data_IF_030193011522
#
_entry.id   IF_030193011522
#
_cell.length_a   1.000
_cell.length_b   1.000
_cell.length_c   1.000
_cell.angle_alpha   90.00
_cell.angle_beta   90.00
_cell.angle_gamma   90.00
#
_symmetry.space_group_name_H-M   'P 1'
#
loop_
_entity.id
_entity.type
_entity.pdbx_description
1 polymer ?
#
# COMPACT_ATOMS: atom_id res chain seq x y z
N UNK A 1 -63.34 18.75 -39.86
CA UNK A 1 -62.33 17.68 -40.42
C UNK A 1 -63.03 17.12 -38.65
N UNK A 2 -63.23 16.02 -38.06
CA UNK A 2 -63.66 14.57 -37.09
C UNK A 2 -61.97 14.44 -36.99
N UNK A 3 -61.42 14.77 -36.05
CA UNK A 3 -59.78 14.14 -35.77
C UNK A 3 -60.18 12.48 -35.73
N UNK A 4 -59.75 11.69 -35.74
CA UNK A 4 -59.65 10.79 -35.01
C UNK A 4 -58.74 10.26 -33.97
N UNK A 5 -59.49 10.56 -32.79
CA UNK A 5 -58.38 10.44 -31.69
C UNK A 5 -58.73 11.33 -30.36
N UNK A 6 -58.34 11.46 -29.28
CA UNK A 6 -58.61 12.43 -27.98
C UNK A 6 -57.19 12.95 -28.10
N UNK A 7 -56.84 13.75 -27.80
CA UNK A 7 -55.26 14.68 -27.47
C UNK A 7 -55.51 16.02 -26.72
N UNK A 8 -54.80 16.18 -26.07
CA UNK A 8 -54.35 17.78 -25.83
C UNK A 8 -53.40 19.00 -26.45
N UNK A 9 -52.96 19.73 -26.93
CA UNK A 9 -52.46 20.43 -27.47
C UNK A 9 -51.87 21.83 -26.34
N UNK A 10 -50.98 21.90 -26.23
CA UNK A 10 -50.38 23.19 -25.24
C UNK A 10 -49.69 24.13 -26.08
N UNK A 11 -49.71 25.56 -26.75
CA UNK A 11 -49.09 26.76 -27.15
C UNK A 11 -48.92 27.80 -26.24
N UNK A 12 -47.90 28.16 -26.23
CA UNK A 12 -47.02 29.44 -25.32
C UNK A 12 -45.90 30.16 -25.57
N UNK A 13 -45.95 31.44 -25.33
CA UNK A 13 -44.68 31.97 -26.12
C UNK A 13 -44.14 32.70 -24.67
N UNK A 14 -42.90 32.12 -23.95
CA UNK A 14 -42.15 32.72 -23.12
C UNK A 14 -41.79 34.27 -23.46
N UNK A 15 -42.33 34.96 -21.86
CA UNK A 15 -41.74 36.40 -21.99
C UNK A 15 -40.12 36.35 -21.02
N UNK A 16 -39.45 36.75 -22.77
CA UNK A 16 -38.36 36.50 -22.46
C UNK A 16 -37.28 37.35 -21.43
N UNK A 17 -37.77 38.43 -21.45
CA UNK A 17 -37.79 39.61 -20.96
C UNK A 17 -37.20 39.34 -19.46
N UNK A 18 -38.23 37.98 -18.18
CA UNK A 18 -38.44 37.83 -17.01
C UNK A 18 -36.76 37.13 -17.13
N UNK A 19 -36.60 36.53 -17.89
CA UNK A 19 -34.87 35.94 -18.11
C UNK A 19 -33.97 36.18 -18.30
N UNK A 20 -33.98 37.55 -18.85
CA UNK A 20 -33.38 38.55 -19.52
C UNK A 20 -32.06 37.91 -20.73
N UNK A 21 -33.23 37.00 -21.22
CA UNK A 21 -32.69 36.41 -22.99
C UNK A 21 -33.34 37.05 -23.87
N UNK A 22 -33.06 36.81 -25.42
CA UNK A 22 -33.50 37.43 -26.32
C UNK A 22 -34.37 35.92 -26.67
N UNK A 23 -34.20 34.88 -26.65
CA UNK A 23 -34.68 33.85 -27.60
C UNK A 23 -34.57 33.05 -26.69
N UNK A 24 -35.27 31.54 -26.95
CA UNK A 24 -35.98 30.37 -26.65
C UNK A 24 -34.50 29.64 -26.67
N UNK A 25 -33.43 29.70 -27.80
CA UNK A 25 -32.50 29.12 -27.63
C UNK A 25 -31.40 29.43 -26.64
N UNK A 26 -31.42 30.45 -26.20
CA UNK A 26 -30.42 31.49 -24.76
C UNK A 26 -31.23 31.03 -23.26
N UNK A 27 -32.43 30.81 -23.66
CA UNK A 27 -33.20 30.24 -22.65
C UNK A 27 -33.21 28.46 -22.15
N UNK A 28 -33.25 27.74 -23.50
CA UNK A 28 -33.08 26.08 -23.49
C UNK A 28 -32.31 25.83 -24.61
N UNK A 29 -31.86 24.91 -24.61
CA UNK A 29 -31.44 24.03 -25.60
C UNK A 29 -31.94 23.25 -26.01
N UNK A 30 -31.76 22.82 -27.27
CA UNK A 30 -32.41 21.52 -28.21
C UNK A 30 -32.05 20.44 -27.18
N UNK A 31 -30.88 20.35 -27.05
CA UNK A 31 -29.92 19.18 -26.56
C UNK A 31 -30.31 19.01 -24.92
N UNK A 32 -30.81 20.20 -23.90
CA UNK A 32 -31.59 20.13 -22.99
C UNK A 32 -32.96 19.17 -23.33
N UNK A 33 -34.14 19.96 -24.21
CA UNK A 33 -34.91 19.00 -24.18
C UNK A 33 -34.74 17.69 -24.77
N UNK A 34 -33.68 17.56 -25.10
CA UNK A 34 -33.51 16.08 -25.91
C UNK A 34 -33.50 14.89 -24.29
N UNK A 35 -32.37 15.52 -23.54
CA UNK A 35 -32.14 15.24 -22.45
C UNK A 35 -33.07 14.76 -21.34
N UNK A 36 -34.67 15.87 -21.51
CA UNK A 36 -35.31 15.92 -20.36
C UNK A 36 -36.46 14.86 -21.27
N UNK A 37 -36.84 14.63 -22.39
CA UNK A 37 -37.36 13.73 -22.94
C UNK A 37 -36.67 12.28 -23.25
N UNK A 38 -35.24 12.22 -23.40
CA UNK A 38 -35.20 10.76 -23.05
C UNK A 38 -35.41 10.22 -21.67
N UNK A 39 -34.70 11.33 -20.46
CA UNK A 39 -35.38 10.49 -18.94
C UNK A 39 -36.71 10.42 -19.06
N UNK A 40 -37.61 11.18 -19.75
CA UNK A 40 -39.30 11.17 -19.43
C UNK A 40 -39.25 9.56 -20.46
N UNK A 41 -38.87 9.40 -21.01
CA UNK A 41 -39.08 7.69 -21.78
C UNK A 41 -38.16 6.77 -21.50
N UNK A 42 -37.40 7.02 -20.01
CA UNK A 42 -36.86 5.88 -18.77
C UNK A 42 -38.03 6.28 -18.14
N UNK A 43 -38.41 6.66 -17.58
CA UNK A 43 -39.76 6.84 -16.37
C UNK A 43 -40.83 6.47 -17.17
N UNK A 44 -41.34 6.42 -18.17
CA UNK A 44 -42.46 5.78 -18.96
C UNK A 44 -42.20 5.34 -20.14
N UNK A 45 -41.77 4.09 -20.14
CA UNK A 45 -41.32 3.49 -21.15
C UNK A 45 -42.57 3.07 -22.13
N UNK A 46 -43.56 2.94 -21.87
CA UNK A 46 -45.47 3.12 -22.41
C UNK A 46 -45.63 4.22 -23.52
N UNK A 47 -45.07 5.49 -23.04
CA UNK A 47 -45.32 6.61 -23.72
C UNK A 47 -44.09 6.99 -24.80
N UNK A 48 -44.86 7.17 -26.18
CA UNK A 48 -43.68 7.53 -27.29
C UNK A 48 -43.50 9.12 -27.30
N UNK A 49 -42.20 9.67 -27.03
CA UNK A 49 -41.86 10.92 -26.89
C UNK A 49 -40.62 11.07 -28.52
N UNK A 50 -41.45 12.09 -28.93
CA UNK A 50 -40.89 12.93 -30.28
C UNK A 50 -40.18 14.49 -30.01
N UNK A 51 -38.82 14.97 -31.00
CA UNK A 51 -38.76 15.95 -30.51
C UNK A 51 -38.40 16.77 -31.84
N UNK A 52 -39.65 17.74 -32.70
CA UNK A 52 -39.60 18.02 -33.97
C UNK A 52 -39.88 16.91 -34.78
N UNK A 53 -40.65 16.19 -34.29
CA UNK A 53 -41.30 15.03 -35.53
C UNK A 53 -39.88 14.28 -35.68
N UNK A 54 -39.18 14.28 -34.72
CA UNK A 54 -38.16 12.96 -34.86
C UNK A 54 -38.19 12.29 -33.16
N UNK A 55 -38.40 11.15 -33.36
CA UNK A 55 -38.95 9.58 -32.53
C UNK A 55 -37.49 9.76 -31.73
N UNK A 56 -37.73 10.27 -30.09
CA UNK A 56 -36.55 10.03 -29.38
C UNK A 56 -36.37 8.66 -29.33
N UNK A 57 -35.01 8.14 -29.80
CA UNK A 57 -33.97 6.86 -30.08
C UNK A 57 -33.65 5.85 -28.73
N UNK A 58 -33.24 6.80 -27.66
CA UNK A 58 -32.77 6.11 -26.39
C UNK A 58 -33.70 5.85 -25.56
N UNK A 59 -34.84 5.09 -25.83
CA UNK A 59 -36.05 4.31 -24.59
C UNK A 59 -36.21 3.07 -24.43
N UNK A 60 -34.56 2.82 -23.91
CA UNK A 60 -34.88 1.73 -22.79
C UNK A 60 -32.98 2.20 -21.40
N UNK A 61 -33.21 1.38 -20.65
CA UNK A 61 -32.08 1.18 -20.02
C UNK A 61 -30.63 1.30 -20.21
N UNK A 62 -30.71 0.22 -21.15
CA UNK A 62 -29.32 0.03 -22.14
C UNK A 62 -28.86 0.57 -23.00
N UNK A 63 -29.34 0.98 -23.55
CA UNK A 63 -29.45 2.05 -24.48
C UNK A 63 -28.58 3.55 -24.06
N UNK A 64 -29.80 3.52 -22.80
CA UNK A 64 -29.22 5.07 -21.68
C UNK A 64 -27.85 4.87 -21.16
N UNK A 65 -27.75 3.47 -20.53
CA UNK A 65 -26.43 3.13 -19.57
C UNK A 65 -25.25 3.48 -20.69
N UNK A 66 -25.22 3.11 -21.84
CA UNK A 66 -24.16 3.64 -23.03
C UNK A 66 -23.88 4.71 -23.25
N UNK A 67 -24.44 5.37 -23.01
CA UNK A 67 -24.07 7.22 -22.61
C UNK A 67 -22.58 7.25 -21.30
N UNK A 68 -23.11 6.67 -20.45
CA UNK A 68 -21.95 6.57 -19.42
C UNK A 68 -20.52 5.63 -19.77
N UNK A 69 -21.39 4.83 -20.04
CA UNK A 69 -20.07 3.44 -20.25
C UNK A 69 -20.55 2.49 -20.58
N UNK A 70 -19.41 1.59 -22.01
CA UNK A 70 -20.26 0.32 -22.05
C UNK A 70 -19.83 -0.95 -21.05
N UNK A 71 -19.69 -0.68 -19.89
CA UNK A 71 -19.40 -1.64 -18.87
C UNK A 71 -20.56 -1.06 -17.92
N UNK A 72 -21.59 -1.19 -17.28
CA UNK A 72 -22.25 -1.08 -16.58
C UNK A 72 -23.33 -2.09 -16.36
N UNK A 73 -23.16 -2.13 -14.49
CA UNK A 73 -24.26 -3.06 -14.17
C UNK A 73 -25.21 -2.39 -13.52
N UNK A 74 -26.93 -3.58 -14.48
CA UNK A 74 -27.87 -3.02 -14.78
C UNK A 74 -28.67 -3.71 -13.93
N UNK A 75 -29.90 -3.14 -13.34
CA UNK A 75 -30.93 -3.91 -12.41
C UNK A 75 -32.35 -3.55 -13.21
N UNK A 76 -33.42 -4.51 -13.91
CA UNK A 76 -34.76 -3.49 -14.07
C UNK A 76 -36.17 -4.04 -13.56
N UNK A 77 -36.72 -3.82 -12.85
CA UNK A 77 -37.88 -3.85 -12.75
C UNK A 77 -38.82 -2.70 -12.94
N UNK A 78 -40.49 -3.90 -13.05
CA UNK A 78 -41.39 -2.74 -13.57
C UNK A 78 -41.69 -1.30 -13.05
N UNK A 79 -40.93 -1.33 -12.02
CA UNK A 79 -41.56 0.06 -10.52
C UNK A 79 -39.86 0.46 -10.86
N UNK A 80 -38.89 -0.11 -10.53
CA UNK A 80 -37.38 0.31 -10.58
C UNK A 80 -36.74 0.00 -11.66
N UNK A 81 -35.84 0.52 -11.82
CA UNK A 81 -34.61 1.02 -13.08
C UNK A 81 -33.22 1.20 -12.34
N UNK A 82 -32.51 0.87 -12.30
CA UNK A 82 -30.86 1.23 -12.21
C UNK A 82 -29.76 0.56 -12.42
N UNK A 83 -28.82 1.66 -12.43
CA UNK A 83 -27.73 0.74 -12.84
C UNK A 83 -26.74 1.93 -12.21
N UNK A 84 -24.99 0.99 -12.37
CA UNK A 84 -23.63 1.30 -11.57
C UNK A 84 -22.97 1.88 -12.70
N UNK A 85 -22.50 2.43 -12.81
CA UNK A 85 -21.02 2.77 -14.30
C UNK A 85 -20.14 3.30 -13.62
N UNK A 86 -18.71 3.02 -14.01
CA UNK A 86 -17.40 4.09 -13.37
C UNK A 86 -17.45 5.75 -13.24
N UNK A 87 -17.01 6.26 -12.50
CA UNK A 87 -16.97 7.26 -12.01
C UNK A 87 -15.13 8.05 -11.78
N UNK A 88 -14.59 8.94 -12.39
CA UNK A 88 -13.20 9.45 -12.56
C UNK A 88 -13.52 10.51 -11.94
N UNK A 89 -14.47 11.21 -11.69
CA UNK A 89 -14.84 12.70 -10.98
C UNK A 89 -15.79 12.92 -9.30
N UNK A 90 -15.39 11.47 -8.94
CA UNK A 90 -16.08 11.07 -7.39
C UNK A 90 -17.48 10.70 -7.57
N UNK A 91 -18.03 10.24 -6.98
CA UNK A 91 -19.68 9.91 -6.70
C UNK A 91 -20.92 10.99 -7.14
N UNK A 92 -20.95 9.78 -8.32
CA UNK A 92 -22.01 11.10 -9.36
C UNK A 92 -23.43 10.00 -9.34
N UNK A 93 -24.66 11.06 -8.86
CA UNK A 93 -25.99 9.91 -8.91
C UNK A 93 -26.76 11.06 -9.72
N UNK A 94 -27.40 10.31 -10.47
CA UNK A 94 -28.70 10.77 -11.03
C UNK A 94 -30.19 10.33 -10.96
N UNK A 95 -31.12 10.49 -10.40
CA UNK A 95 -32.57 9.84 -10.17
C UNK A 95 -33.78 10.55 -10.51
N UNK A 96 -34.49 9.97 -10.98
CA UNK A 96 -36.04 10.21 -11.27
C UNK A 96 -37.01 9.44 -10.38
N UNK A 97 -38.04 10.20 -9.70
CA UNK A 97 -39.12 9.39 -8.94
C UNK A 97 -40.52 9.78 -9.45
N UNK A 98 -40.94 9.05 -10.44
CA UNK A 98 -42.12 9.39 -10.93
C UNK A 98 -41.96 10.58 -12.13
N UNK A 99 -40.81 10.20 -13.04
CA UNK A 99 -40.18 11.43 -13.71
C UNK A 99 -39.49 12.67 -13.51
N UNK A 100 -39.98 13.09 -11.96
CA UNK A 100 -39.45 13.79 -11.40
C UNK A 100 -37.72 13.79 -11.52
N UNK A 101 -36.89 14.67 -11.65
CA UNK A 101 -35.38 14.64 -11.33
C UNK A 101 -35.00 14.79 -9.99
N UNK A 102 -34.67 13.85 -8.98
CA UNK A 102 -34.14 14.37 -7.64
C UNK A 102 -32.68 14.54 -7.91
N UNK A 103 -32.00 15.63 -8.30
CA UNK A 103 -30.78 16.13 -8.08
C UNK A 103 -30.11 15.56 -7.11
N UNK A 104 -30.52 16.30 -5.93
CA UNK A 104 -29.97 16.08 -4.74
C UNK A 104 -30.40 14.61 -3.78
N UNK A 105 -30.81 12.76 -5.06
CA UNK A 105 -31.08 12.26 -4.43
C UNK A 105 -32.00 12.12 -3.58
N UNK A 106 -31.46 11.62 -2.37
CA UNK A 106 -32.57 11.21 -1.36
C UNK A 106 -32.29 9.60 -0.46
N UNK A 107 -32.80 9.61 0.59
CA UNK A 107 -32.96 8.16 0.83
C UNK A 107 -32.71 7.09 0.48
N UNK A 108 -33.71 6.58 -0.96
CA UNK A 108 -33.65 5.62 -2.18
C UNK A 108 -32.73 6.07 -2.03
N UNK A 109 -31.97 6.85 -3.16
CA UNK A 109 -30.51 6.28 -3.50
C UNK A 109 -29.89 6.08 -2.52
N UNK A 110 -29.81 6.78 -1.48
CA UNK A 110 -28.20 6.36 -0.08
C UNK A 110 -28.82 4.68 0.47
N UNK A 111 -30.17 4.13 -0.05
CA UNK A 111 -30.62 3.11 0.54
C UNK A 111 -29.97 1.89 -0.42
N UNK A 112 -30.13 1.88 -2.05
CA UNK A 112 -29.38 0.94 -2.82
C UNK A 112 -28.03 1.06 -2.76
N UNK A 113 -27.57 2.37 -2.89
CA UNK A 113 -26.01 2.44 -2.99
C UNK A 113 -25.49 2.25 -1.65
N UNK A 114 -25.97 1.95 -0.18
CA UNK A 114 -25.06 1.42 0.55
C UNK A 114 -25.17 0.72 1.03
N UNK A 115 -26.19 0.30 0.75
CA UNK A 115 -26.52 -1.55 0.82
C UNK A 115 -25.34 -2.35 -0.05
N UNK A 116 -25.42 -1.70 -1.09
CA UNK A 116 -24.41 -2.16 -2.49
C UNK A 116 -23.03 -2.28 -2.22
N UNK A 117 -22.90 -0.92 -1.54
CA UNK A 117 -21.35 -1.37 -1.15
C UNK A 117 -20.57 -1.29 0.24
N UNK A 118 -21.73 -2.06 0.86
CA UNK A 118 -21.33 -2.56 2.09
C UNK A 118 -21.37 -4.10 2.01
N UNK A 119 -21.62 -4.41 1.10
CA UNK A 119 -21.29 -6.24 0.68
C UNK A 119 -20.56 -6.03 -0.62
N UNK A 120 -20.15 -5.02 -0.99
CA UNK A 120 -18.95 -4.84 -1.80
C UNK A 120 -17.33 -4.58 -1.00
N UNK A 121 -17.82 -3.91 -0.13
CA UNK A 121 -16.54 -4.42 0.53
C UNK A 121 -16.17 -5.62 1.47
N UNK A 122 -17.50 -6.18 1.87
CA UNK A 122 -16.89 -7.24 2.20
C UNK A 122 -16.40 -8.68 0.85
N UNK A 123 -17.38 -8.25 -0.53
CA UNK A 123 -16.70 -8.97 -1.31
C UNK A 123 -15.30 -8.80 -1.68
N UNK A 124 -14.70 -7.55 -1.81
CA UNK A 124 -13.45 -6.96 -1.52
C UNK A 124 -12.20 -7.36 -0.49
N UNK A 125 -12.77 -7.52 0.31
CA UNK A 125 -12.08 -7.92 1.69
C UNK A 125 -11.87 -9.16 1.64
N UNK A 126 -12.88 -10.27 1.06
CA UNK A 126 -12.21 -11.64 0.74
C UNK A 126 -11.58 -11.92 -0.29
N UNK A 127 -11.83 -11.66 -1.60
CA UNK A 127 -11.05 -11.94 -2.63
C UNK A 127 -9.67 -10.71 -2.79
N UNK A 128 -9.53 -9.63 -2.37
CA UNK A 128 -8.39 -8.99 -2.70
C UNK A 128 -7.11 -8.51 -1.38
N UNK A 129 -7.84 -9.21 -0.27
CA UNK A 129 -7.47 -8.83 1.33
C UNK A 129 -6.67 -7.77 1.22
N UNK A 130 -7.51 -6.77 0.69
CA UNK A 130 -7.93 -5.26 1.06
C UNK A 130 -8.48 -4.81 1.68
N UNK A 131 -8.59 -3.57 2.57
CA UNK A 131 -10.02 -2.95 3.00
C UNK A 131 -9.66 -1.82 2.43
N UNK A 132 -11.08 -1.07 2.05
CA UNK A 132 -11.87 -0.56 0.84
C UNK A 132 -12.56 0.24 2.02
N UNK A 133 -11.84 2.10 2.35
CA UNK A 133 -13.27 3.01 2.54
C UNK A 133 -14.04 3.03 1.66
N UNK A 134 -15.91 3.19 2.80
CA UNK A 134 -16.86 3.18 1.85
C UNK A 134 -17.26 4.36 0.89
N UNK A 135 -15.76 5.67 0.68
CA UNK A 135 -16.18 7.01 0.70
C UNK A 135 -15.45 6.72 -0.93
N UNK A 136 -14.19 5.65 -1.19
CA UNK A 136 -13.10 5.12 -2.09
C UNK A 136 -14.47 4.61 -3.00
N UNK A 137 -15.00 3.57 -2.80
CA UNK A 137 -15.80 2.80 -3.10
C UNK A 137 -16.85 3.71 -4.00
N UNK A 138 -17.53 4.73 -3.09
CA UNK A 138 -18.88 5.65 -3.88
C UNK A 138 -17.64 6.35 -4.97
N UNK A 139 -16.85 7.18 -4.40
CA UNK A 139 -15.85 7.90 -5.92
C UNK A 139 -15.50 7.59 -6.82
N UNK A 140 -15.82 6.20 -7.09
CA UNK A 140 -15.27 5.26 -8.48
C UNK A 140 -16.91 5.05 -8.96
N UNK A 141 -17.82 5.38 -8.77
CA UNK A 141 -19.34 4.94 -8.97
C UNK A 141 -19.91 6.54 -9.43
N UNK A 142 -20.86 5.88 -10.62
CA UNK A 142 -21.53 6.93 -10.90
C UNK A 142 -22.77 5.41 -10.85
N UNK A 143 -24.01 5.88 -10.21
CA UNK A 143 -25.44 5.35 -9.84
C UNK A 143 -26.91 6.62 -10.55
N UNK A 144 -27.70 5.81 -11.30
CA UNK A 144 -28.74 6.13 -12.08
C UNK A 144 -29.85 5.80 -11.65
N UNK A 145 -30.94 5.93 -11.07
CA UNK A 145 -32.42 5.32 -11.10
C UNK A 145 -33.48 6.21 -11.50
N UNK A 146 -34.28 5.50 -11.61
CA UNK A 146 -35.85 5.76 -12.21
C UNK A 146 -37.02 4.61 -11.53
N UNK A 147 -37.73 5.41 -10.67
CA UNK A 147 -38.49 5.05 -9.97
C UNK A 147 -39.38 4.95 -10.20
N UNK A 148 -41.17 4.11 -10.38
CA UNK A 148 -41.90 4.47 -10.77
C UNK A 148 -43.07 3.69 -10.18
N UNK A 149 -44.25 4.60 -10.21
CA UNK A 149 -45.15 4.00 -9.22
C UNK A 149 -44.93 4.33 -7.45
N UNK A 150 -44.43 5.51 -7.44
CA UNK A 150 -43.72 5.35 -5.98
C UNK A 150 -45.09 6.45 -5.40
N UNK A 151 -46.01 5.93 -4.34
CA UNK A 151 -47.09 6.35 -3.48
C UNK A 151 -46.53 7.85 -3.03
N UNK A 152 -46.99 8.55 -2.61
CA UNK A 152 -46.90 9.84 -2.44
C UNK A 152 -45.80 10.39 -1.98
N UNK A 153 -44.64 10.92 -3.55
CA UNK A 153 -43.58 11.25 -2.88
C UNK A 153 -43.74 12.53 -2.33
N UNK A 154 -42.53 12.90 -1.40
CA UNK A 154 -42.25 13.90 -0.13
C UNK A 154 -41.06 14.56 -0.88
N UNK A 155 -41.29 15.64 -0.93
CA UNK A 155 -39.60 16.46 -1.41
C UNK A 155 -39.31 18.03 -0.18
N UNK A 156 -38.23 17.65 -0.35
CA UNK A 156 -37.67 19.08 0.77
C UNK A 156 -38.04 20.35 0.39
N UNK A 157 -38.28 20.89 -0.99
CA UNK A 157 -39.00 22.15 -1.50
C UNK A 157 -39.77 22.59 -2.69
N UNK A 158 -40.43 23.15 -3.20
CA UNK A 158 -41.13 23.29 -4.70
C UNK A 158 -40.34 22.28 -6.05
N UNK A 159 -38.93 22.83 -5.68
CA UNK A 159 -38.22 22.26 -6.63
C UNK A 159 -37.90 20.49 -7.12
N UNK A 160 -38.28 20.14 -5.88
CA UNK A 160 -38.61 18.82 -6.15
C UNK A 160 -37.17 17.76 -5.96
N UNK A 161 -35.91 18.62 -5.66
CA UNK A 161 -34.52 18.63 -5.61
C UNK A 161 -34.02 17.11 -5.30
N UNK A 162 -34.71 16.57 -3.85
CA UNK A 162 -34.66 15.53 -2.93
C UNK A 162 -35.64 14.67 -2.32
N UNK A 163 -36.09 13.86 -2.35
CA UNK A 163 -36.92 13.02 -1.89
C UNK A 163 -36.43 12.76 -0.49
N UNK A 164 -37.50 13.02 -0.08
CA UNK A 164 -37.55 12.98 2.06
C UNK A 164 -38.29 11.97 2.59
N UNK A 165 -39.14 11.07 1.66
CA UNK A 165 -40.02 9.88 2.15
C UNK A 165 -39.00 9.25 3.07
N UNK A 166 -39.58 9.06 4.37
CA UNK A 166 -38.84 7.84 5.37
C UNK A 166 -38.50 6.58 4.62
N UNK A 167 -37.26 5.80 5.49
CA UNK A 167 -36.65 4.33 4.84
C UNK A 167 -37.92 3.67 5.03
N UNK A 168 -39.01 3.61 5.78
CA UNK A 168 -39.99 2.72 5.79
C UNK A 168 -41.27 2.68 4.18
N UNK A 169 -41.25 4.03 4.13
CA UNK A 169 -41.85 4.15 2.53
C UNK A 169 -41.18 4.01 1.22
N UNK A 170 -40.16 3.78 1.54
CA UNK A 170 -39.05 3.29 0.38
C UNK A 170 -39.23 1.81 0.12
N UNK A 171 -38.91 1.31 1.64
CA UNK A 171 -38.80 -0.24 1.76
C UNK A 171 -40.18 -0.57 0.73
N UNK A 172 -41.32 -0.18 1.29
CA UNK A 172 -42.78 -0.73 0.94
C UNK A 172 -42.68 -0.62 -0.55
N UNK A 173 -41.58 0.45 -1.47
CA UNK A 173 -42.32 0.36 -2.93
C UNK A 173 -40.53 -0.64 -3.39
N UNK A 174 -39.74 -0.60 -2.76
CA UNK A 174 -38.74 -1.60 -2.89
C UNK A 174 -39.58 -3.37 -2.86
N UNK A 175 -40.27 -3.45 -2.00
CA UNK A 175 -41.02 -4.69 -1.61
C UNK A 175 -41.89 -5.09 -3.30
N UNK A 176 -42.31 -3.97 -3.62
CA UNK A 176 -43.14 -3.97 -5.05
C UNK A 176 -42.28 -4.58 -6.32
N UNK A 177 -40.74 -4.11 -5.91
CA UNK A 177 -40.02 -4.47 -6.92
C UNK A 177 -39.05 -5.48 -7.08
N UNK A 178 -39.11 -6.38 -8.04
CA UNK A 178 -38.40 -7.64 -8.52
C UNK A 178 -36.51 -6.82 -8.89
N UNK A 179 -36.51 -6.63 -7.94
CA UNK A 179 -35.04 -6.44 -8.33
C UNK A 179 -33.99 -7.45 -7.57
N UNK A 180 -32.72 -7.28 -8.08
CA UNK A 180 -31.49 -7.98 -7.56
C UNK A 180 -31.19 -7.86 -6.15
N UNK A 181 -30.79 -8.64 -5.44
CA UNK A 181 -30.43 -8.80 -3.95
C UNK A 181 -28.75 -8.09 -4.09
N UNK A 182 -28.31 -7.32 -3.59
CA UNK A 182 -27.38 -5.86 -2.91
C UNK A 182 -25.92 -7.30 -3.02
N UNK A 183 -25.97 -8.13 -2.42
CA UNK A 183 -24.54 -9.37 -2.88
C UNK A 183 -24.64 -9.56 -4.25
N UNK A 184 -25.34 -10.29 -4.94
CA UNK A 184 -25.67 -10.49 -6.48
C UNK A 184 -25.16 -8.67 -7.74
N UNK A 185 -25.59 -7.65 -6.93
CA UNK A 185 -25.23 -6.31 -7.77
C UNK A 185 -23.72 -6.20 -7.01
N UNK A 186 -23.49 -6.16 -6.21
CA UNK A 186 -22.00 -6.22 -5.59
C UNK A 186 -20.89 -7.06 -6.35
N UNK A 187 -21.36 -8.33 -6.48
CA UNK A 187 -20.79 -9.27 -7.77
C UNK A 187 -20.57 -8.80 -8.93
N UNK A 188 -21.44 -8.27 -8.89
CA UNK A 188 -21.44 -8.09 -10.46
C UNK A 188 -20.39 -7.07 -10.88
N UNK A 189 -20.70 -5.88 -10.02
CA UNK A 189 -19.65 -4.74 -9.80
C UNK A 189 -18.06 -5.07 -9.89
N UNK A 190 -18.02 -6.23 -8.80
CA UNK A 190 -16.44 -6.76 -8.94
C UNK A 190 -16.26 -7.39 -9.65
N UNK A 191 -16.91 -8.17 -10.69
CA UNK A 191 -16.55 -8.48 -11.92
C UNK A 191 -16.74 -7.84 -13.04
N UNK A 192 -16.62 -6.60 -12.86
CA UNK A 192 -16.98 -5.46 -14.09
C UNK A 192 -15.31 -5.04 -14.13
N UNK A 193 -14.32 -5.07 -14.48
CA UNK A 193 -12.86 -4.47 -14.42
C UNK A 193 -12.64 -3.02 -14.34
N UNK A 194 -13.49 -2.27 -15.30
CA UNK A 194 -13.71 -1.07 -15.43
C UNK A 194 -14.14 -0.31 -14.45
N UNK A 195 -14.71 -0.79 -13.59
CA UNK A 195 -15.56 0.10 -12.34
C UNK A 195 -14.33 -0.28 -11.04
N UNK A 196 -14.15 -1.61 -11.14
CA UNK A 196 -13.24 -2.01 -10.00
C UNK A 196 -11.90 -2.20 -9.51
N UNK A 197 -11.46 -1.95 -11.02
CA UNK A 197 -9.85 -2.17 -10.59
C UNK A 197 -9.47 -0.80 -10.49
N UNK A 198 -9.70 0.69 -11.23
CA UNK A 198 -9.33 1.84 -10.29
C UNK A 198 -9.91 2.39 -9.17
N UNK A 199 -10.70 1.66 -8.30
CA UNK A 199 -11.33 2.04 -7.04
C UNK A 199 -10.18 1.03 -6.05
N UNK A 200 -9.31 0.22 -6.59
CA UNK A 200 -8.89 -0.89 -6.12
C UNK A 200 -7.45 0.02 -5.95
N UNK A 201 -7.15 0.51 -7.34
CA UNK A 201 -5.78 1.07 -7.12
C UNK A 201 -5.90 2.53 -6.94
N UNK A 202 -7.06 3.51 -6.70
CA UNK A 202 -7.01 4.67 -5.34
C UNK A 202 -6.81 4.43 -4.32
N UNK A 203 -7.61 2.97 -3.81
CA UNK A 203 -7.48 2.67 -2.65
C UNK A 203 -5.61 2.14 -1.97
N UNK A 204 -4.76 1.65 -3.26
CA UNK A 204 -3.85 0.87 -2.95
C UNK A 204 -2.44 2.02 -3.10
N UNK A 205 -2.98 3.68 -3.81
CA UNK A 205 -2.23 4.38 -3.98
C UNK A 205 -2.06 5.14 -2.87
N UNK A 206 -3.72 5.09 -1.96
CA UNK A 206 -3.84 5.90 -0.53
C UNK A 206 -2.76 5.32 0.40
N UNK A 207 -2.88 3.84 0.50
CA UNK A 207 -2.08 3.15 1.58
C UNK A 207 -0.47 3.81 1.09
N UNK A 208 -0.16 3.71 -0.41
CA UNK A 208 1.57 3.79 -0.34
C UNK A 208 1.50 5.62 0.34
N UNK A 209 0.80 6.17 0.10
CA UNK A 209 0.96 7.60 0.24
C UNK A 209 0.96 7.83 2.13
N UNK A 210 -0.17 7.12 2.68
CA UNK A 210 0.02 7.15 4.10
C UNK A 210 1.10 6.12 4.80
N UNK A 211 2.05 5.32 4.21
CA UNK A 211 3.12 4.22 4.79
C UNK A 211 3.95 5.46 4.49
N UNK A 212 4.46 6.22 3.43
CA UNK A 212 5.69 6.72 2.74
C UNK A 212 5.43 8.06 4.03
N UNK A 213 3.78 8.58 4.14
CA UNK A 213 4.06 9.62 5.25
C UNK A 213 4.27 9.28 6.59
N UNK A 214 4.18 7.94 7.17
CA UNK A 214 4.76 7.82 8.12
C UNK A 214 5.57 7.63 8.60
N UNK A 215 6.38 6.94 7.45
CA UNK A 215 7.88 6.89 7.43
C UNK A 215 8.89 8.06 7.65
N UNK A 216 8.22 9.26 6.37
CA UNK A 216 8.89 10.62 6.61
C UNK A 216 9.03 10.97 8.14
N UNK A 217 7.95 10.96 8.47
CA UNK A 217 7.46 11.37 10.06
C UNK A 217 8.71 10.90 11.15
N UNK A 218 8.21 8.80 11.06
CA UNK A 218 9.54 8.59 12.02
C UNK A 218 10.78 9.08 11.61
N UNK A 219 11.05 9.13 10.21
CA UNK A 219 12.91 9.18 9.96
C UNK A 219 13.23 11.29 10.57
N UNK A 220 12.11 11.60 10.28
CA UNK A 220 12.27 13.36 10.83
C UNK A 220 12.92 13.05 12.51
N UNK A 221 11.69 12.60 12.92
CA UNK A 221 12.32 12.30 14.57
C UNK A 221 13.70 11.74 14.87
N UNK A 222 14.02 11.07 14.13
CA UNK A 222 15.57 10.48 14.33
C UNK A 222 16.26 11.08 13.51
N UNK A 223 16.73 12.06 12.85
CA UNK A 223 17.52 13.46 12.52
C UNK A 223 18.06 14.26 14.06
N UNK A 224 16.84 14.34 15.32
CA UNK A 224 16.63 15.03 16.40
C UNK A 224 17.81 14.12 17.29
N UNK A 225 17.69 12.43 17.54
CA UNK A 225 18.10 11.63 18.15
C UNK A 225 19.40 11.76 18.17
N UNK A 226 20.18 12.11 19.45
CA UNK A 226 21.90 11.67 19.89
C UNK A 226 21.87 10.29 20.31
N UNK A 227 22.74 9.36 19.14
CA UNK A 227 22.11 8.00 20.14
C UNK A 227 23.61 7.72 20.93
N UNK A 228 23.00 7.65 22.13
CA UNK A 228 24.07 7.87 23.27
C UNK A 228 25.46 6.57 23.59
N UNK A 229 25.09 5.41 23.06
CA UNK A 229 25.66 4.18 22.98
C UNK A 229 26.49 4.52 21.53
N UNK A 230 27.15 4.99 20.47
CA UNK A 230 27.64 5.28 19.59
C UNK A 230 28.61 6.15 19.97
N UNK A 231 30.01 5.64 19.65
CA UNK A 231 31.19 6.01 19.85
C UNK A 231 31.79 6.84 18.23
N UNK A 232 31.49 7.60 17.82
CA UNK A 232 32.29 7.90 16.64
C UNK A 232 33.94 7.70 16.08
N UNK A 233 33.61 7.75 14.89
CA UNK A 233 35.34 8.01 14.35
C UNK A 233 35.41 9.77 14.51
N UNK A 234 36.78 9.70 14.15
CA UNK A 234 37.19 10.98 14.17
C UNK A 234 37.25 11.94 12.21
N UNK A 235 37.21 10.64 11.45
CA UNK A 235 37.53 10.82 10.25
C UNK A 235 36.06 10.02 9.46
N UNK A 236 35.79 10.43 8.06
CA UNK A 236 34.71 10.24 7.67
C UNK A 236 35.14 9.05 6.50
N UNK A 237 35.90 8.88 6.38
CA UNK A 237 36.40 7.35 5.47
C UNK A 237 36.23 6.38 6.00
N UNK A 238 36.23 6.82 7.99
CA UNK A 238 36.43 5.24 8.67
C UNK A 238 35.15 4.21 8.57
N UNK A 239 35.14 2.66 9.11
CA UNK A 239 34.85 1.50 9.74
C UNK A 239 33.69 1.84 10.76
N UNK A 240 32.53 1.76 10.33
CA UNK A 240 31.44 1.78 11.58
C UNK A 240 31.76 0.09 11.84
N UNK A 241 31.87 -0.57 13.37
CA UNK A 241 32.09 -1.68 13.78
C UNK A 241 30.49 -1.72 14.70
N UNK A 242 29.82 -2.76 13.91
CA UNK A 242 28.83 -3.08 14.61
C UNK A 242 29.08 -4.29 15.79
N UNK A 243 29.24 -4.08 17.07
CA UNK A 243 29.74 -4.91 17.54
C UNK A 243 28.16 -5.80 18.37
N UNK A 244 28.56 -7.32 19.02
CA UNK A 244 28.00 -8.22 19.60
C UNK A 244 27.75 -7.51 21.39
N UNK A 245 27.01 -6.57 21.82
CA UNK A 245 26.78 -6.45 23.14
C UNK A 245 27.61 -5.24 23.57
N UNK A 246 27.23 -4.50 24.84
CA UNK A 246 28.21 -3.68 25.48
C UNK A 246 29.61 -4.42 25.96
N UNK A 247 30.03 -5.62 25.98
CA UNK A 247 30.73 -6.53 26.32
C UNK A 247 31.82 -6.35 25.38
N UNK A 248 31.52 -6.85 24.11
CA UNK A 248 32.55 -6.70 22.83
C UNK A 248 33.26 -5.10 22.34
N UNK A 249 32.13 -3.68 23.18
CA UNK A 249 31.84 -2.91 22.88
C UNK A 249 33.25 -2.21 23.95
N UNK A 250 33.29 -2.66 24.91
CA UNK A 250 34.61 -2.64 25.78
C UNK A 250 35.60 -3.01 25.49
N UNK A 251 35.72 -3.65 24.95
CA UNK A 251 37.22 -4.78 24.40
C UNK A 251 37.61 -3.56 23.49
N UNK A 252 36.46 -3.28 22.02
CA UNK A 252 37.15 -2.50 20.71
C UNK A 252 37.52 -1.22 21.18
N UNK A 253 37.02 -0.48 22.46
CA UNK A 253 37.43 0.70 22.69
C UNK A 253 38.71 1.52 22.60
N UNK A 254 39.09 0.24 23.96
CA UNK A 254 40.50 0.00 24.30
C UNK A 254 41.58 0.14 23.49
N UNK A 255 41.20 -0.67 22.41
CA UNK A 255 42.17 -1.18 20.85
C UNK A 255 42.24 -0.43 19.84
N UNK A 256 40.78 0.30 19.18
CA UNK A 256 40.73 1.01 17.75
C UNK A 256 41.35 2.01 17.81
N UNK A 257 41.66 2.33 16.44
CA UNK A 257 41.99 3.52 16.37
C UNK A 257 40.84 5.10 15.98
N UNK A 258 40.77 5.50 16.79
CA UNK A 258 39.39 6.43 17.03
C UNK A 258 39.30 7.56 15.36
N UNK A 259 40.25 7.58 14.78
CA UNK A 259 40.47 8.09 13.22
C UNK A 259 39.64 7.20 11.98
N UNK A 260 40.08 5.57 12.25
CA UNK A 260 39.64 5.08 11.73
C UNK A 260 38.33 4.23 11.81
N UNK A 261 37.73 3.81 13.49
CA UNK A 261 37.26 3.11 13.48
C UNK A 261 36.09 3.80 14.60
N UNK A 262 34.42 3.82 14.23
CA UNK A 262 33.32 4.11 14.90
C UNK A 262 32.96 2.70 15.21
N UNK A 263 32.44 2.36 16.70
CA UNK A 263 31.76 1.44 17.36
C UNK A 263 29.91 1.99 17.79
N UNK A 264 29.19 0.44 17.59
CA UNK A 264 28.01 0.38 17.37
C UNK A 264 27.50 -0.63 18.63
N UNK A 265 27.20 -0.93 19.48
CA UNK A 265 26.69 -1.86 20.55
C UNK A 265 25.33 -2.10 19.66
N UNK A 266 25.15 -3.23 19.34
CA UNK A 266 24.10 -4.08 19.25
C UNK A 266 23.33 -4.83 20.44
N UNK A 267 22.61 -4.42 21.06
CA UNK A 267 22.04 -5.17 22.38
C UNK A 267 20.72 -6.54 21.56
N UNK A 268 21.10 -7.56 21.05
CA UNK A 268 20.34 -8.94 21.05
C UNK A 268 20.62 -9.05 19.37
N UNK A 269 19.47 -10.05 19.23
CA UNK A 269 19.09 -9.99 17.74
C UNK A 269 18.70 -8.88 17.18
N UNK A 270 18.31 -8.71 15.93
CA UNK A 270 17.50 -7.67 15.10
C UNK A 270 16.61 -8.55 14.84
N UNK A 271 15.73 -8.05 14.28
CA UNK A 271 14.02 -8.51 13.93
C UNK A 271 13.90 -8.72 12.25
N UNK A 272 13.52 -9.94 11.95
CA UNK A 272 13.86 -10.18 10.57
C UNK A 272 12.70 -8.54 9.78
N UNK A 273 13.62 -8.03 9.05
CA UNK A 273 13.04 -6.71 8.38
C UNK A 273 12.57 -6.63 7.22
N UNK A 274 12.14 -7.99 6.09
CA UNK A 274 12.36 -8.59 5.07
C UNK A 274 10.94 -7.97 4.50
N UNK A 275 9.95 -8.26 5.17
CA UNK A 275 8.42 -8.06 4.88
C UNK A 275 7.97 -7.00 5.94
N UNK A 276 8.73 -5.96 6.18
CA UNK A 276 8.24 -5.22 7.41
C UNK A 276 7.95 -3.57 6.41
N UNK A 277 7.20 -2.65 7.00
CA UNK A 277 7.32 -1.58 6.43
C UNK A 277 8.17 -0.50 6.72
N UNK A 278 8.87 0.54 6.35
CA UNK A 278 9.56 1.13 6.08
C UNK A 278 9.26 2.21 7.73
N UNK A 279 8.06 2.38 8.14
CA UNK A 279 7.63 3.06 9.68
C UNK A 279 7.75 2.08 10.82
N UNK A 280 7.75 0.71 10.33
CA UNK A 280 7.33 -0.31 11.05
C UNK A 280 9.15 -0.61 11.72
N UNK A 281 9.70 -0.83 10.91
CA UNK A 281 11.29 -1.17 11.17
C UNK A 281 11.68 0.39 12.20
N UNK A 282 11.29 1.39 11.76
CA UNK A 282 12.21 2.84 12.56
C UNK A 282 11.01 2.47 13.74
N UNK A 283 10.49 1.82 14.14
CA UNK A 283 9.60 1.59 15.70
C UNK A 283 10.71 0.88 16.64
N UNK A 284 11.55 0.19 16.07
CA UNK A 284 12.95 -0.77 16.85
C UNK A 284 13.69 -0.01 16.98
N UNK A 285 13.85 0.09 18.20
CA UNK A 285 15.21 0.94 18.61
C UNK A 285 16.20 1.04 17.86
N UNK A 286 17.00 -0.47 18.38
CA UNK A 286 18.23 -0.61 17.64
C UNK A 286 18.43 -0.58 16.58
N UNK A 287 17.66 -0.91 15.43
CA UNK A 287 17.69 -0.19 14.14
C UNK A 287 17.71 1.02 13.70
N UNK A 288 16.28 1.69 14.20
CA UNK A 288 16.29 3.43 14.39
C UNK A 288 17.27 4.13 14.46
N UNK A 289 17.95 3.83 15.56
CA UNK A 289 19.09 4.16 16.35
C UNK A 289 20.77 4.10 15.01
N UNK A 290 20.55 2.49 14.78
CA UNK A 290 21.75 2.43 13.50
C UNK A 290 21.65 3.62 12.21
N UNK A 291 20.87 3.50 11.84
CA UNK A 291 19.92 4.41 10.28
C UNK A 291 20.11 5.66 11.29
N UNK A 292 20.05 6.34 12.27
CA UNK A 292 20.24 7.38 12.88
C UNK A 292 21.85 8.07 12.59
N UNK A 293 22.89 7.07 13.51
CA UNK A 293 23.93 6.85 13.57
C UNK A 293 24.92 6.88 11.61
N UNK A 294 24.27 5.91 11.08
CA UNK A 294 24.44 5.90 9.65
C UNK A 294 24.32 7.00 8.51
N UNK A 295 23.33 7.82 8.95
CA UNK A 295 22.84 9.18 8.51
C UNK A 295 22.09 8.38 6.95
N UNK A 296 21.50 7.36 7.27
CA UNK A 296 20.73 6.68 6.22
C UNK A 296 19.17 7.11 6.25
N UNK A 297 18.63 7.75 5.17
CA UNK A 297 16.92 7.62 5.13
C UNK A 297 16.08 6.54 4.76
N UNK A 298 15.92 5.39 5.26
CA UNK A 298 14.77 4.20 4.94
C UNK A 298 13.92 4.51 3.93
N UNK A 299 13.58 5.81 3.49
CA UNK A 299 12.82 5.91 2.23
C UNK A 299 13.31 6.28 0.89
N UNK A 300 14.34 6.76 1.21
CA UNK A 300 15.46 7.18 -0.16
C UNK A 300 17.15 5.66 -0.13
N UNK A 301 16.99 5.26 -0.73
CA UNK A 301 18.08 4.49 -1.12
C UNK A 301 19.61 4.72 -1.90
N UNK A 302 19.22 5.55 -2.30
CA UNK A 302 20.52 6.95 -2.97
C UNK A 302 21.04 7.77 -1.40
N UNK A 303 20.25 7.46 -0.46
CA UNK A 303 20.84 8.45 0.57
C UNK A 303 22.24 7.96 1.48
N UNK A 304 22.64 6.43 0.41
CA UNK A 304 24.07 6.09 1.28
C UNK A 304 25.22 7.30 0.23
N UNK A 305 25.06 7.70 -0.85
CA UNK A 305 25.89 8.87 -1.10
C UNK A 305 26.35 9.75 -0.08
N UNK A 306 25.56 10.21 1.17
CA UNK A 306 25.79 11.21 1.95
C UNK A 306 25.86 10.05 3.66
N UNK A 307 26.31 8.92 3.38
CA UNK A 307 26.44 8.02 4.39
C UNK A 307 27.80 8.59 5.40
N UNK A 308 27.43 8.22 6.93
CA UNK A 308 28.78 8.54 7.69
C UNK A 308 29.78 7.90 7.93
N UNK A 309 29.58 6.82 7.39
CA UNK A 309 30.39 5.75 7.27
C UNK A 309 31.36 5.14 5.92
N UNK A 310 32.74 4.86 5.58
CA UNK A 310 33.11 4.49 4.17
C UNK A 310 32.25 3.01 3.77
N UNK A 311 32.57 2.46 5.09
CA UNK A 311 32.36 0.95 5.19
C UNK A 311 31.75 0.18 6.54
N UNK A 312 30.85 -0.79 6.98
CA UNK A 312 30.18 -0.96 7.59
C UNK A 312 30.58 -2.57 8.11
N UNK A 313 31.26 -3.17 9.41
CA UNK A 313 31.59 -4.56 9.29
C UNK A 313 31.02 -4.83 10.88
N UNK A 314 30.46 -6.11 10.84
CA UNK A 314 29.84 -6.57 11.75
C UNK A 314 31.05 -7.58 12.31
N UNK A 315 31.27 -7.50 13.84
CA UNK A 315 32.26 -7.71 14.86
C UNK A 315 31.43 -8.50 15.52
N UNK A 316 30.95 -10.07 15.25
CA UNK A 316 29.97 -10.92 16.22
C UNK A 316 31.04 -11.93 16.85
N UNK A 317 30.40 -12.80 17.89
CA UNK A 317 31.11 -14.03 18.06
C UNK A 317 31.16 -15.01 16.54
N UNK A 318 32.43 -16.20 16.84
CA UNK A 318 32.42 -16.90 15.50
C UNK A 318 31.02 -18.23 15.87
N UNK A 319 30.33 -17.96 16.00
CA UNK A 319 29.15 -18.90 16.32
C UNK A 319 27.51 -18.61 15.54
N UNK A 320 27.21 -19.57 16.32
CA UNK A 320 25.55 -19.91 15.36
C UNK A 320 24.31 -18.68 15.36
N UNK A 321 24.69 -18.24 16.49
CA UNK A 321 24.23 -16.73 17.02
C UNK A 321 24.90 -15.31 16.44
N UNK A 322 26.25 -14.91 16.10
CA UNK A 322 27.45 -14.15 15.73
C UNK A 322 26.76 -14.02 14.39
N UNK A 323 27.98 -15.25 13.59
CA UNK A 323 27.28 -15.39 12.28
C UNK A 323 26.47 -15.73 11.30
N UNK A 324 25.71 -16.90 12.15
CA UNK A 324 24.31 -17.39 11.97
C UNK A 324 22.86 -16.52 11.69
N UNK A 325 23.15 -15.83 12.72
CA UNK A 325 21.89 -14.85 13.06
C UNK A 325 22.18 -13.09 12.83
N UNK A 326 22.71 -12.60 13.77
CA UNK A 326 23.20 -11.07 13.53
C UNK A 326 23.48 -10.67 12.20
N UNK A 327 24.63 -11.43 11.76
CA UNK A 327 24.82 -10.40 10.42
C UNK A 327 24.29 -11.07 9.23
N UNK A 328 23.19 -12.33 9.00
CA UNK A 328 22.42 -12.28 8.08
C UNK A 328 21.28 -11.53 8.30
N UNK A 329 20.66 -11.19 9.55
CA UNK A 329 19.43 -10.63 9.64
C UNK A 329 19.90 -8.92 9.11
N UNK A 330 21.31 -8.05 9.66
CA UNK A 330 21.89 -7.29 9.24
C UNK A 330 22.01 -6.67 7.71
N UNK A 331 22.45 -7.47 7.29
CA UNK A 331 22.63 -7.91 5.43
C UNK A 331 21.58 -7.93 4.87
N UNK A 332 20.46 -8.71 5.26
CA UNK A 332 19.41 -8.65 5.04
C UNK A 332 18.36 -7.31 4.58
N UNK A 333 18.45 -6.89 6.30
CA UNK A 333 17.98 -5.16 6.19
C UNK A 333 18.73 -4.27 5.38
N UNK A 334 19.82 -4.43 5.50
CA UNK A 334 20.74 -3.28 4.57
C UNK A 334 20.64 -3.50 2.86
N UNK A 335 20.58 -4.35 2.32
CA UNK A 335 19.80 -4.96 0.77
C UNK A 335 18.62 -4.53 0.61
N UNK A 336 17.90 -5.04 1.75
CA UNK A 336 16.25 -4.50 1.49
C UNK A 336 15.81 -2.48 0.95
N UNK A 337 16.72 -1.76 1.95
CA UNK A 337 16.76 -0.60 2.03
C UNK A 337 17.72 -0.04 1.26
N UNK A 338 18.87 -0.58 1.18
CA UNK A 338 19.69 0.60 0.88
C UNK A 338 20.77 -0.73 -0.52
N UNK A 339 20.30 -1.10 -1.10
CA UNK A 339 21.11 -2.18 -2.00
C UNK A 339 22.34 -2.06 -2.30
N UNK A 340 22.87 -1.02 -2.26
CA UNK A 340 24.06 -0.29 -2.96
C UNK A 340 25.16 -0.44 -2.11
N UNK A 341 24.95 -0.52 -0.82
CA UNK A 341 25.62 -0.88 0.04
C UNK A 341 26.92 -1.83 0.11
N UNK A 342 26.12 -3.24 -0.58
CA UNK A 342 26.43 -4.82 -0.86
C UNK A 342 27.03 -4.77 -1.89
N UNK A 343 25.98 -4.20 -3.08
CA UNK A 343 27.18 -3.98 -4.49
C UNK A 343 27.93 -3.04 -4.77
N UNK A 344 28.35 -1.92 -3.83
CA UNK A 344 29.57 -1.25 -3.57
C UNK A 344 30.94 -1.68 -2.50
N UNK A 345 30.14 -3.25 -2.10
CA UNK A 345 31.22 -3.94 -0.92
C UNK A 345 31.16 -3.16 -0.26
N UNK A 346 30.88 -2.02 0.35
CA UNK A 346 30.96 -1.51 2.12
C UNK A 346 30.32 -1.88 3.05
N UNK A 347 29.55 -3.43 2.87
CA UNK A 347 29.17 -3.67 4.41
C UNK A 347 30.19 -5.38 4.64
N UNK A 348 31.01 -5.79 5.45
CA UNK A 348 31.85 -6.40 5.68
C UNK A 348 31.49 -7.05 6.92
N UNK A 349 31.44 -8.82 7.05
CA UNK A 349 31.83 -9.71 8.15
C UNK A 349 33.49 -9.09 8.80
N UNK A 350 33.37 -9.31 9.59
CA UNK A 350 34.69 -9.34 10.44
C UNK A 350 34.81 -10.45 10.34
N UNK A 351 36.42 -11.52 10.39
CA UNK A 351 36.33 -12.67 10.61
C UNK A 351 37.19 -12.53 11.99
N UNK A 352 36.35 -13.71 12.96
CA UNK A 352 36.95 -13.74 14.16
C UNK A 352 37.41 -15.17 14.07
N UNK A 353 38.60 -15.41 14.91
CA UNK A 353 39.16 -16.71 14.81
C UNK A 353 38.52 -17.94 15.95
N UNK A 354 38.45 -19.34 15.48
CA UNK A 354 37.99 -20.14 16.07
C UNK A 354 38.99 -20.76 16.90
N UNK A 355 40.36 -20.89 16.57
CA UNK A 355 41.23 -21.07 17.31
C UNK A 355 42.77 -20.45 17.08
N UNK A 356 43.73 -20.09 18.03
CA UNK A 356 44.30 -19.43 17.95
C UNK A 356 45.32 -20.32 18.59
N UNK A 357 46.65 -21.34 17.65
CA UNK A 357 47.70 -22.29 18.34
C UNK A 357 49.26 -21.70 18.41
N UNK A 358 49.67 -21.58 19.19
CA UNK A 358 51.16 -21.60 19.73
C UNK A 358 52.27 -21.93 20.21
N UNK A 359 53.21 -22.32 19.09
CA UNK A 359 54.60 -22.82 19.64
C UNK A 359 56.04 -21.82 19.88
N UNK A 360 56.54 -21.82 20.97
CA UNK A 360 57.75 -20.92 21.05
C UNK A 360 57.14 -19.58 20.65
N UNK A 361 57.97 -19.08 19.42
CA UNK A 361 57.42 -17.55 19.21
C UNK A 361 56.60 -17.32 17.67
N UNK A 362 55.93 -18.40 17.75
CA UNK A 362 54.92 -18.92 16.36
C UNK A 362 53.52 -18.94 16.66
N UNK A 363 52.84 -17.95 16.21
CA UNK A 363 51.63 -18.28 16.87
C UNK A 363 50.26 -18.48 15.21
N UNK A 364 49.54 -19.16 15.19
CA UNK A 364 48.82 -19.07 13.69
C UNK A 364 47.22 -18.96 14.60
N UNK A 365 46.43 -18.53 13.19
CA UNK A 365 44.89 -18.41 13.32
C UNK A 365 44.30 -19.24 12.65
N UNK A 366 43.17 -19.77 13.15
CA UNK A 366 42.33 -20.64 12.06
C UNK A 366 40.48 -19.99 12.40
N UNK A 367 40.14 -20.16 11.49
CA UNK A 367 38.96 -19.17 11.30
C UNK A 367 38.15 -20.40 10.30
N UNK A 368 38.19 -21.45 9.94
CA UNK A 368 37.48 -22.78 9.86
C UNK A 368 37.99 -23.87 11.07
N UNK A 369 37.19 -24.74 11.11
CA UNK A 369 37.12 -25.93 11.85
C UNK A 369 37.83 -26.92 11.53
N UNK A 370 37.27 -27.34 9.93
CA UNK A 370 38.45 -28.07 9.17
C UNK A 370 39.68 -27.73 9.57
N UNK A 371 40.20 -26.32 9.03
CA UNK A 371 41.85 -25.96 8.92
C UNK A 371 42.11 -26.17 10.56
N UNK A 372 41.45 -25.56 11.48
CA UNK A 372 41.70 -25.64 13.00
C UNK A 372 42.20 -27.37 13.32
N UNK A 373 41.40 -28.18 12.89
CA UNK A 373 41.38 -29.83 12.97
C UNK A 373 42.33 -30.55 12.26
N UNK A 374 42.61 -30.35 11.21
CA UNK A 374 43.51 -30.30 10.93
C UNK A 374 44.79 -30.20 11.05
N UNK A 375 45.43 -29.08 11.11
CA UNK A 375 45.81 -28.30 12.26
C UNK A 375 46.29 -29.45 13.50
N UNK A 376 45.10 -29.43 13.95
CA UNK A 376 45.66 -29.75 15.36
C UNK A 376 46.08 -31.26 15.42
N UNK A 377 45.29 -31.93 14.14
CA UNK A 377 46.04 -33.13 13.86
C UNK A 377 47.35 -33.79 13.96
N UNK A 378 48.65 -32.67 12.58
CA UNK A 378 49.33 -32.60 12.41
C UNK A 378 50.62 -32.01 13.25
N UNK A 379 50.27 -31.29 14.46
CA UNK A 379 50.54 -30.64 15.46
C UNK A 379 50.48 -30.75 16.83
N UNK A 380 50.36 -31.79 17.21
CA UNK A 380 50.51 -32.29 18.37
C UNK A 380 51.20 -31.25 19.64
N UNK A 381 52.33 -31.08 19.13
CA UNK A 381 53.11 -29.93 19.94
C UNK A 381 52.71 -28.64 20.70
N UNK A 382 51.91 -28.26 19.28
CA UNK A 382 51.72 -27.07 20.08
C UNK A 382 50.53 -27.09 20.58
N UNK A 383 50.52 -25.77 21.47
CA UNK A 383 49.38 -25.05 22.28
C UNK A 383 48.46 -24.68 21.89
N UNK A 384 46.85 -25.49 21.57
CA UNK A 384 46.02 -24.78 20.69
C UNK A 384 44.57 -24.55 21.80
N UNK A 385 44.46 -23.24 21.70
CA UNK A 385 43.38 -22.90 22.20
C UNK A 385 42.13 -22.42 21.33
N UNK A 386 40.91 -22.89 22.03
CA UNK A 386 39.77 -22.45 21.12
C UNK A 386 38.81 -21.28 21.83
N UNK A 387 38.72 -20.52 20.64
CA UNK A 387 37.53 -19.46 21.13
C UNK A 387 36.72 -19.45 21.23
N UNK A 388 35.98 -19.41 22.33
CA UNK A 388 34.54 -19.44 22.41
C UNK A 388 33.39 -18.24 22.26
N UNK A 389 34.13 -17.01 22.04
CA UNK A 389 33.82 -15.79 22.42
C UNK A 389 34.67 -14.24 22.04
N UNK A 390 34.60 -13.32 21.54
CA UNK A 390 34.93 -12.08 21.37
C UNK A 390 35.88 -11.75 22.74
N UNK A 391 35.01 -12.32 23.95
CA UNK A 391 36.02 -12.02 25.06
C UNK A 391 36.64 -13.09 25.81
N UNK A 392 36.82 -13.74 24.95
CA UNK A 392 38.00 -14.86 25.51
C UNK A 392 39.63 -14.65 24.98
N UNK A 393 39.70 -13.47 23.68
CA UNK A 393 40.61 -12.95 23.51
C UNK A 393 41.54 -11.75 24.34
N UNK A 394 42.77 -11.76 24.29
CA UNK A 394 43.28 -11.11 24.76
C UNK A 394 43.66 -9.54 24.07
N UNK A 395 43.87 -8.62 24.69
CA UNK A 395 44.49 -7.35 24.33
C UNK A 395 44.99 -7.13 22.91
N UNK A 396 46.19 -7.66 23.01
CA UNK A 396 46.81 -7.91 21.64
C UNK A 396 46.25 -8.53 20.37
N UNK A 397 45.39 -9.80 21.06
CA UNK A 397 44.78 -10.32 19.67
C UNK A 397 43.49 -9.67 19.31
N UNK A 398 43.15 -9.00 20.35
CA UNK A 398 41.83 -7.68 19.91
C UNK A 398 42.56 -6.56 18.91
N UNK A 399 43.10 -5.92 19.07
CA UNK A 399 44.11 -5.06 18.50
C UNK A 399 44.19 -5.69 16.76
N UNK A 400 45.01 -6.90 16.54
CA UNK A 400 45.18 -7.45 15.57
C UNK A 400 43.66 -7.56 14.99
N UNK A 401 42.62 -7.97 15.26
CA UNK A 401 41.18 -8.57 14.23
C UNK A 401 40.43 -6.90 14.24
N UNK A 402 40.74 -5.63 15.26
CA UNK A 402 40.22 -4.48 15.05
C UNK A 402 41.32 -3.74 14.02
N UNK A 403 42.18 -3.48 14.53
CA UNK A 403 42.96 -2.63 13.01
C UNK A 403 43.71 -3.32 11.91
N UNK A 404 43.39 -4.64 12.38
CA UNK A 404 44.50 -5.62 10.61
C UNK A 404 43.40 -6.74 10.76
N UNK A 405 41.91 -6.12 10.46
CA UNK A 405 40.95 -7.02 10.21
C UNK A 405 40.83 -7.88 9.01
N UNK A 406 40.63 -9.47 9.34
CA UNK A 406 40.39 -10.22 7.95
C UNK A 406 38.84 -9.37 7.77
N UNK A 407 38.45 -9.34 6.41
CA UNK A 407 37.18 -9.39 5.75
C UNK A 407 36.48 -10.63 5.08
N UNK A 408 35.66 -10.97 5.37
CA UNK A 408 34.63 -11.43 4.13
C UNK A 408 33.10 -10.13 3.58
N UNK A 409 33.72 -10.22 2.27
CA UNK A 409 32.74 -8.99 1.52
C UNK A 409 31.96 -9.57 0.88
N UNK A 410 30.41 -9.03 1.61
CA UNK A 410 29.15 -9.56 1.01
C UNK A 410 28.95 -9.59 -0.56
N UNK A 411 28.87 -9.99 -1.33
CA UNK A 411 28.21 -9.69 -2.74
C UNK A 411 26.94 -10.12 -3.00
N UNK A 412 25.92 -9.70 -3.60
CA UNK A 412 25.10 -10.66 -3.75
C UNK A 412 24.34 -11.12 -5.10
N UNK A 413 24.86 -12.48 -5.52
CA UNK A 413 24.94 -13.03 -6.58
C UNK A 413 23.38 -13.36 -7.00
N UNK A 414 22.56 -13.55 -6.16
CA UNK A 414 20.73 -14.18 -6.25
C UNK A 414 20.26 -13.19 -5.53
N UNK A 415 19.29 -12.24 -5.59
CA UNK A 415 18.63 -11.58 -4.85
C UNK A 415 17.71 -12.24 -4.59
N UNK A 416 17.05 -12.84 -5.14
CA UNK A 416 16.00 -14.56 -5.12
C UNK A 416 16.46 -15.37 -3.88
N UNK A 417 17.34 -15.58 -3.14
CA UNK A 417 17.39 -16.01 -2.04
C UNK A 417 17.65 -15.18 -1.08
N UNK A 418 17.46 -13.88 -1.03
CA UNK A 418 17.29 -13.04 0.33
C UNK A 418 15.46 -13.10 0.43
N UNK A 419 14.29 -13.36 -0.65
CA UNK A 419 13.26 -13.38 -0.86
C UNK A 419 13.08 -15.07 0.09
N UNK A 420 13.63 -15.84 -0.43
CA UNK A 420 13.46 -17.26 0.42
C UNK A 420 14.14 -17.67 1.71
N UNK A 421 14.89 -16.86 2.27
CA UNK A 421 15.63 -16.70 3.25
C UNK A 421 14.73 -16.35 4.24
N UNK A 422 14.36 -14.91 3.81
CA UNK A 422 13.90 -14.11 4.64
C UNK A 422 12.48 -13.62 4.68
N UNK A 423 11.60 -14.29 3.95
CA UNK A 423 10.50 -13.81 3.22
C UNK A 423 9.37 -14.97 4.39
N UNK A 424 8.11 -14.60 4.09
CA UNK A 424 7.19 -15.45 5.36
C UNK A 424 7.06 -16.56 5.25
N UNK A 425 7.51 -16.92 3.71
CA UNK A 425 6.99 -18.53 3.47
C UNK A 425 8.26 -19.38 4.06
N UNK A 426 7.99 -20.27 4.89
CA UNK A 426 8.42 -20.97 5.46
C UNK A 426 8.78 -22.09 4.92
N UNK A 427 8.16 -22.55 3.62
CA UNK A 427 8.46 -24.10 2.91
C UNK A 427 9.64 -23.69 1.89
N UNK A 428 9.53 -22.88 1.19
CA UNK A 428 10.91 -22.37 0.66
C UNK A 428 12.38 -22.77 1.33
N UNK A 429 12.42 -22.03 2.24
CA UNK A 429 13.68 -22.77 2.83
C UNK A 429 13.81 -23.80 3.32
N UNK A 430 12.41 -24.59 3.91
CA UNK A 430 12.37 -26.14 3.91
C UNK A 430 13.05 -27.01 3.02
N UNK A 431 12.20 -26.40 1.66
CA UNK A 431 12.30 -27.57 0.49
C UNK A 431 14.43 -27.28 -0.14
N UNK A 432 14.62 -25.57 0.50
CA UNK A 432 16.21 -24.99 -0.11
C UNK A 432 17.03 -26.30 1.22
N UNK A 433 16.70 -26.49 2.52
CA UNK A 433 17.47 -27.18 3.44
C UNK A 433 17.25 -28.78 2.49
N UNK A 434 16.36 -29.37 2.64
CA UNK A 434 16.42 -30.48 2.15
C UNK A 434 16.51 -31.17 1.26
N UNK A 435 17.23 -29.64 -0.47
CA UNK A 435 16.91 -30.36 -1.63
C UNK A 435 18.86 -31.35 -1.54
#
# INVERSE_FOLDING_TARGET
KKRAGSGTEVSFSPDFSLFEVDSLQALCTLDLLEDRLISLSMSFPEIRFSLNNKRIAINDLKKYALQYSEDTVIDKSDNLSFFFAPSEDGFRTTSYINGVNTRQGGIYVEHLVNNTVDELITLIKRKHKIEVAKTTIKGGLTFVMFARNFVNPKFDSQTKERLTNSLAEVRAHLETCDIKDYNFLARKILNTPVIIDPIIEAQLAKKMAADKRAATMAQKKLRKVKVAKHIAANKDDATLKIVEGDSAMGFLLKVRDPNKVGAFPLRGVIMNTWDMKPADVLKNKELSELVAVLGLDINDPDSVDNISYKHIATLTDADHDGIGHISPLLIAFFYKFWPRLLTEHRVKITRTPIMISTFKDKVEWFYTYEDASEFKQKNSNWKHRYIKGLGSLTEEEYDVIINKPRYDTVSVDDAGLFQMMFGKDSNLRKEFMFA
#
